data_IF_632061440522
#
_entry.id   IF_632061440522
#
_cell.length_a   1.000
_cell.length_b   1.000
_cell.length_c   1.000
_cell.angle_alpha   90.00
_cell.angle_beta   90.00
_cell.angle_gamma   90.00
#
_symmetry.space_group_name_H-M   'P 1'
#
loop_
_entity.id
_entity.type
_entity.pdbx_description
1 polymer ?
#
# COMPACT_ATOMS: atom_id res chain seq x y z
N UNK A 1 -0.71 13.82 6.47
CA UNK A 1 -1.08 13.79 8.16
C UNK A 1 -2.43 13.48 8.60
N UNK A 2 -2.78 12.64 9.28
CA UNK A 2 -3.78 12.75 9.86
C UNK A 2 -4.92 13.30 10.65
N UNK A 3 -6.20 13.44 10.43
CA UNK A 3 -7.09 14.93 10.91
C UNK A 3 -6.68 14.41 12.56
N UNK A 4 -7.00 15.73 13.68
CA UNK A 4 -6.92 15.12 14.82
C UNK A 4 -7.94 14.13 15.33
N UNK A 5 -9.04 14.26 14.84
CA UNK A 5 -10.26 13.56 15.09
C UNK A 5 -9.80 11.94 15.07
N UNK A 6 -9.47 11.38 14.27
CA UNK A 6 -8.73 9.85 13.54
C UNK A 6 -7.84 10.00 14.55
N UNK A 7 -7.18 10.50 15.35
CA UNK A 7 -5.67 10.36 16.05
C UNK A 7 -6.50 10.30 17.05
N UNK A 8 -7.44 10.58 17.84
CA UNK A 8 -8.72 10.43 18.85
C UNK A 8 -9.04 9.21 18.49
N UNK A 9 -9.99 8.80 17.71
CA UNK A 9 -11.13 7.67 17.57
C UNK A 9 -9.50 6.49 17.35
N UNK A 10 -8.25 6.53 17.00
CA UNK A 10 -7.73 5.26 17.05
C UNK A 10 -7.04 5.38 18.56
N UNK A 11 -6.56 6.73 19.26
CA UNK A 11 -6.08 6.19 20.61
C UNK A 11 -7.11 5.40 21.58
N UNK A 12 -8.77 5.57 21.44
CA UNK A 12 -9.65 5.40 21.97
C UNK A 12 -9.91 3.64 21.79
N UNK A 13 -10.06 3.25 20.44
CA UNK A 13 -9.28 1.84 19.98
C UNK A 13 -8.69 0.79 20.82
N UNK A 14 -7.64 1.54 20.78
CA UNK A 14 -6.45 1.06 21.22
C UNK A 14 -6.28 0.74 23.06
N UNK A 15 -6.79 2.12 23.38
CA UNK A 15 -7.43 2.21 24.91
C UNK A 15 -8.10 0.57 25.12
N UNK A 16 -9.35 0.52 24.54
CA UNK A 16 -10.59 0.08 24.71
C UNK A 16 -9.62 -1.64 24.32
N UNK A 17 -9.23 -1.94 23.05
CA UNK A 17 -9.11 -3.24 22.85
C UNK A 17 -7.85 -3.89 23.27
N UNK A 18 -6.67 -3.00 23.65
CA UNK A 18 -6.01 -3.43 24.08
C UNK A 18 -5.28 -2.97 25.87
N UNK A 19 -5.92 -2.42 25.96
CA UNK A 19 -5.28 -1.41 27.36
C UNK A 19 -3.97 -0.31 27.29
N UNK A 20 -3.59 0.35 26.25
CA UNK A 20 -2.73 0.88 26.03
C UNK A 20 -3.30 2.41 25.93
N UNK A 21 -2.44 3.23 26.82
CA UNK A 21 -3.04 4.79 26.62
C UNK A 21 -1.31 5.27 25.84
N UNK A 22 -1.67 5.45 24.61
CA UNK A 22 -0.88 6.43 23.48
C UNK A 22 -1.42 7.79 23.64
N UNK A 23 -0.20 8.43 23.75
CA UNK A 23 -0.10 9.84 23.39
C UNK A 23 -0.51 9.99 21.58
N UNK A 24 -0.42 11.39 22.26
CA UNK A 24 -1.12 11.81 20.45
C UNK A 24 0.08 12.01 19.43
N UNK A 25 1.36 11.78 19.84
CA UNK A 25 2.87 11.95 18.79
C UNK A 25 2.47 9.92 18.42
N UNK A 26 2.74 9.05 19.45
CA UNK A 26 2.23 7.77 19.28
C UNK A 26 1.75 7.29 18.73
N UNK A 27 0.42 7.93 18.27
CA UNK A 27 -1.36 7.55 17.99
C UNK A 27 -1.19 7.65 16.21
N UNK A 28 -0.31 8.79 16.43
CA UNK A 28 0.22 9.84 14.73
C UNK A 28 1.08 8.58 14.65
N UNK A 29 2.41 8.32 14.87
CA UNK A 29 2.95 7.64 14.36
C UNK A 29 3.13 6.07 13.93
N UNK A 30 2.05 5.73 14.98
CA UNK A 30 1.72 4.07 14.27
C UNK A 30 0.54 4.24 13.16
N UNK A 31 -0.18 5.45 13.52
CA UNK A 31 -1.43 5.40 11.87
C UNK A 31 -0.54 5.78 10.91
N UNK A 32 0.13 6.32 10.52
CA UNK A 32 0.75 7.00 9.64
C UNK A 32 1.86 5.86 9.13
N UNK A 33 2.65 4.73 9.98
CA UNK A 33 3.08 3.79 9.35
C UNK A 33 2.22 3.19 8.57
N UNK A 34 1.14 2.50 9.32
CA UNK A 34 0.00 1.59 9.05
C UNK A 34 -0.60 2.38 7.88
N UNK A 35 -1.08 3.28 7.58
CA UNK A 35 -1.16 3.94 6.11
C UNK A 35 -0.23 3.81 5.03
N UNK A 36 1.01 3.73 5.56
CA UNK A 36 2.54 3.57 4.22
C UNK A 36 2.47 2.49 3.94
N UNK A 37 2.55 1.73 4.94
CA UNK A 37 2.35 0.07 4.80
C UNK A 37 1.17 -0.34 3.75
N UNK A 38 -0.10 -0.33 3.82
CA UNK A 38 -1.03 -0.17 3.11
C UNK A 38 -0.47 0.17 1.67
N UNK A 39 -0.06 1.57 1.22
CA UNK A 39 0.19 2.44 0.35
C UNK A 39 1.03 1.80 -0.33
N UNK A 40 2.15 1.40 0.15
CA UNK A 40 3.42 0.25 -0.53
C UNK A 40 2.81 -1.03 -0.97
N UNK A 41 1.78 -1.34 -0.34
CA UNK A 41 1.57 -2.89 -0.95
C UNK A 41 0.77 -3.01 -2.18
N UNK A 42 0.04 -1.34 -2.08
CA UNK A 42 -1.22 -0.94 -3.30
C UNK A 42 -0.37 -0.82 -4.45
N UNK A 43 0.89 -0.21 -3.91
CA UNK A 43 1.39 0.43 -5.45
C UNK A 43 2.52 -0.95 -5.80
N UNK A 44 2.84 -2.07 -5.43
CA UNK A 44 3.23 -3.16 -5.96
C UNK A 44 2.34 -3.56 -6.41
N UNK A 45 1.42 -4.39 -5.87
CA UNK A 45 -0.02 -4.82 -6.80
C UNK A 45 -0.17 -4.17 -7.85
N UNK A 46 -0.56 -2.84 -7.85
CA UNK A 46 -0.70 -2.19 -9.45
C UNK A 46 0.86 -2.30 -9.77
N UNK A 47 1.85 -2.16 -9.63
CA UNK A 47 3.04 -2.57 -10.98
C UNK A 47 2.56 -3.73 -11.41
N UNK A 48 2.30 -4.84 -10.63
CA UNK A 48 2.60 -6.11 -10.91
C UNK A 48 1.55 -6.68 -11.62
N UNK A 49 0.23 -5.98 -11.65
CA UNK A 49 -1.24 -5.78 -12.55
C UNK A 49 -0.49 -5.40 -14.04
N UNK A 50 0.27 -4.25 -13.84
CA UNK A 50 0.91 -3.58 -15.20
C UNK A 50 2.05 -4.15 -15.94
N UNK A 51 2.35 -5.01 -15.62
CA UNK A 51 3.30 -6.34 -15.74
C UNK A 51 2.84 -7.31 -16.54
N UNK A 52 1.56 -7.83 -15.39
CA UNK A 52 0.89 -9.07 -15.94
C UNK A 52 0.38 -8.50 -17.00
N UNK A 53 -0.55 -7.62 -17.23
CA UNK A 53 -1.11 -7.18 -18.53
C UNK A 53 -0.73 -6.57 -20.16
N UNK A 54 0.77 -6.99 -20.10
CA UNK A 54 1.56 -6.50 -20.97
C UNK A 54 2.00 -7.93 -21.64
N UNK A 55 1.27 -8.99 -21.88
CA UNK A 55 2.24 -10.00 -22.60
C UNK A 55 2.01 -9.38 -24.47
N UNK A 56 3.41 -9.54 -24.45
CA UNK A 56 4.12 -9.53 -26.27
C UNK A 56 3.48 -8.45 -26.76
N UNK A 57 4.10 -7.14 -27.30
CA UNK A 57 4.71 -6.67 -27.96
C UNK A 57 6.17 -6.47 -28.88
N UNK A 58 6.57 -7.57 -28.24
CA UNK A 58 8.34 -7.79 -28.44
C UNK A 58 8.31 -9.78 -29.14
N UNK A 59 7.50 -9.87 -30.35
CA UNK A 59 8.45 -11.24 -31.04
C UNK A 59 6.92 -11.53 -32.51
N UNK A 60 7.01 -10.24 -33.09
CA UNK A 60 6.51 -10.59 -34.55
C UNK A 60 7.15 -10.37 -35.47
N UNK A 61 8.21 -11.23 -35.96
CA UNK A 61 9.14 -10.48 -37.13
C UNK A 61 10.21 -11.80 -37.56
N UNK A 62 9.48 -13.31 -37.17
CA UNK A 62 10.04 -14.10 -37.96
C UNK A 62 9.40 -15.05 -38.97
N UNK A 63 10.15 -14.34 -39.92
CA UNK A 63 9.89 -14.99 -41.41
C UNK A 63 10.71 -14.87 -42.32
N UNK A 64 10.97 -16.56 -42.68
CA UNK A 64 11.82 -17.24 -43.26
C UNK A 64 11.18 -17.24 -44.73
N UNK A 65 12.28 -16.34 -45.52
CA UNK A 65 11.85 -16.60 -47.13
C UNK A 65 13.53 -17.40 -47.17
N UNK A 66 12.89 -19.10 -47.34
CA UNK A 66 13.83 -19.80 -48.14
C UNK A 66 14.05 -19.70 -49.82
N UNK A 67 15.01 -20.14 -50.76
CA UNK A 67 15.33 -20.28 -51.70
C UNK A 67 15.51 -19.40 -53.08
#
# INVERSE_FOLDING_TARGET
MLIPELVKEFQNIIQKEYGLALSDKEASEIANNLTGYFDLLAKIHHRDRLTAEAPDLVRSGGSNQGL
#
